data_IF_751885734312
#
_entry.id   IF_751885734312
#
_cell.length_a   1.000
_cell.length_b   1.000
_cell.length_c   1.000
_cell.angle_alpha   90.00
_cell.angle_beta   90.00
_cell.angle_gamma   90.00
#
_symmetry.space_group_name_H-M   'P 1'
#
loop_
_entity.id
_entity.type
_entity.pdbx_description
1 polymer ?
#
# COMPACT_ATOMS: atom_id res chain seq x y z
N UNK A 1 -17.50 -23.37 10.20
CA UNK A 1 -18.12 -22.02 10.01
C UNK A 1 -16.99 -21.19 9.29
N UNK A 2 -17.22 -20.42 8.33
CA UNK A 2 -16.24 -19.64 7.37
C UNK A 2 -16.41 -18.36 8.10
N UNK A 3 -15.28 -18.48 8.77
CA UNK A 3 -14.76 -16.76 9.69
C UNK A 3 -14.73 -15.93 7.89
N UNK A 4 -16.01 -14.91 8.03
CA UNK A 4 -15.17 -13.72 7.23
C UNK A 4 -14.19 -12.92 7.05
N UNK A 5 -13.43 -13.56 6.42
CA UNK A 5 -12.02 -12.10 6.49
C UNK A 5 -13.19 -11.18 6.17
N UNK A 6 -11.95 -10.17 6.68
CA UNK A 6 -12.00 -8.64 7.07
C UNK A 6 -11.70 -7.85 5.76
N UNK A 7 -12.20 -7.15 5.43
CA UNK A 7 -11.38 -6.11 3.99
C UNK A 7 -11.08 -4.81 4.95
N UNK A 8 -9.83 -4.55 4.74
CA UNK A 8 -9.02 -3.79 4.81
C UNK A 8 -8.56 -2.97 3.72
N UNK A 9 -9.22 -1.09 3.75
CA UNK A 9 -8.39 -0.26 2.82
C UNK A 9 -7.19 0.48 3.21
N UNK A 10 -6.37 0.13 2.30
CA UNK A 10 -4.69 1.02 2.92
C UNK A 10 -4.66 1.93 1.70
N UNK A 11 -4.67 3.34 2.36
CA UNK A 11 -4.74 4.68 2.02
C UNK A 11 -3.16 5.05 2.04
N UNK A 12 -2.86 6.15 1.08
CA UNK A 12 -1.59 6.74 1.16
C UNK A 12 -2.69 8.47 0.95
N UNK A 13 -2.69 9.16 2.14
CA UNK A 13 -3.03 10.88 1.62
C UNK A 13 -1.70 11.52 1.66
N UNK A 14 -0.92 11.19 1.55
CA UNK A 14 0.30 12.44 1.55
C UNK A 14 -0.05 13.42 0.53
N UNK A 15 -1.11 13.09 -0.30
CA UNK A 15 -0.51 14.07 -1.48
C UNK A 15 -2.42 14.67 -1.58
N UNK A 16 -3.19 13.81 -1.08
CA UNK A 16 -4.50 13.80 -0.88
C UNK A 16 -5.34 12.59 -0.58
N UNK A 17 -7.10 13.21 0.16
CA UNK A 17 -7.40 12.04 0.68
C UNK A 17 -8.43 12.10 0.05
N UNK A 18 -9.00 11.24 -1.14
CA UNK A 18 -9.91 11.15 -1.86
C UNK A 18 -11.53 10.68 -1.46
N UNK A 19 -10.95 9.51 -0.26
CA UNK A 19 -11.77 8.79 -0.22
C UNK A 19 -12.28 9.36 1.59
N UNK A 20 -11.29 10.32 2.09
CA UNK A 20 -11.56 10.74 3.55
C UNK A 20 -13.45 10.58 3.59
N UNK A 21 -13.95 11.48 2.83
CA UNK A 21 -15.48 11.80 3.03
C UNK A 21 -16.56 10.79 3.18
N UNK A 22 -16.11 9.80 1.74
CA UNK A 22 -16.60 8.47 1.78
C UNK A 22 -16.40 7.24 2.96
N UNK A 23 -15.58 7.27 3.79
CA UNK A 23 -15.13 6.67 4.72
C UNK A 23 -16.04 7.41 6.22
N UNK A 24 -15.74 8.54 6.15
CA UNK A 24 -16.70 9.17 7.45
C UNK A 24 -18.12 8.95 6.83
N UNK A 25 -18.47 9.45 5.62
CA UNK A 25 -20.23 8.89 5.43
C UNK A 25 -20.30 7.75 5.65
N UNK A 26 -19.53 6.73 5.81
CA UNK A 26 -19.78 4.98 6.21
C UNK A 26 -19.55 4.95 7.61
N UNK A 27 -19.31 6.18 8.56
CA UNK A 27 -19.27 5.80 9.67
C UNK A 27 -17.70 4.73 10.35
N UNK A 28 -16.84 5.27 9.20
CA UNK A 28 -15.65 4.22 9.61
C UNK A 28 -14.63 4.83 10.55
N UNK A 29 -13.99 3.85 11.12
CA UNK A 29 -12.81 4.99 11.87
C UNK A 29 -11.64 4.84 11.02
N UNK A 30 -10.49 5.54 10.83
CA UNK A 30 -9.31 5.57 10.15
C UNK A 30 -8.29 5.13 11.38
N UNK A 31 -7.50 4.11 11.19
CA UNK A 31 -6.18 3.77 11.78
C UNK A 31 -4.44 4.28 11.12
N UNK A 32 -4.29 5.62 11.81
CA UNK A 32 -2.80 5.91 11.62
C UNK A 32 -1.77 4.40 11.69
N UNK A 33 -1.02 4.60 10.04
CA UNK A 33 0.12 3.53 10.58
C UNK A 33 1.02 4.78 10.40
N UNK A 34 1.74 4.50 12.00
CA UNK A 34 2.97 5.54 12.49
C UNK A 34 4.37 5.13 12.08
N UNK A 35 4.60 5.30 10.65
CA UNK A 35 5.95 5.02 10.36
C UNK A 35 7.38 6.05 10.67
N UNK A 36 6.87 6.90 11.30
CA UNK A 36 8.17 7.55 11.98
C UNK A 36 7.52 7.87 13.36
N UNK A 37 8.87 7.40 14.55
CA UNK A 37 8.46 7.97 15.87
C UNK A 37 9.30 9.45 15.74
N UNK A 38 8.15 10.65 16.04
CA UNK A 38 8.71 11.50 16.40
C UNK A 38 9.39 12.82 15.49
N UNK A 39 8.76 13.78 15.37
CA UNK A 39 9.17 15.17 14.54
C UNK A 39 9.11 15.19 12.74
N UNK A 40 9.40 14.29 12.52
CA UNK A 40 8.98 14.02 11.05
C UNK A 40 7.16 13.87 10.31
N UNK A 41 7.14 14.70 9.42
CA UNK A 41 5.99 14.32 8.51
C UNK A 41 5.74 13.07 8.08
N UNK A 42 5.42 12.04 8.74
CA UNK A 42 4.86 10.67 8.34
C UNK A 42 4.13 10.90 7.44
N UNK A 43 4.50 10.03 6.41
CA UNK A 43 3.14 10.15 5.19
C UNK A 43 1.86 9.42 5.92
N UNK A 44 1.29 9.60 5.99
CA UNK A 44 -0.38 9.90 6.27
C UNK A 44 -1.13 8.57 5.73
N UNK A 45 0.15 7.56 5.78
CA UNK A 45 -0.64 6.09 5.60
C UNK A 45 -1.30 5.92 6.84
N UNK A 46 -3.04 5.19 6.62
CA UNK A 46 -3.86 4.83 7.08
C UNK A 46 -4.47 3.32 6.86
N UNK A 47 -5.47 2.83 7.72
CA UNK A 47 -6.52 1.71 7.72
C UNK A 47 -7.44 2.17 7.96
N UNK A 48 -8.52 1.68 6.95
CA UNK A 48 -10.07 1.55 7.27
C UNK A 48 -10.60 0.08 7.32
N UNK A 49 -11.16 -0.02 8.00
CA UNK A 49 -11.71 -1.13 8.33
C UNK A 49 -13.47 -1.64 7.35
N UNK A 50 -13.64 -2.41 6.60
CA UNK A 50 -14.42 -2.22 5.87
C UNK A 50 -15.24 -3.91 6.52
N UNK A 51 -16.41 -3.73 7.21
CA UNK A 51 -16.82 -4.87 8.68
C UNK A 51 -17.45 -5.72 7.82
N UNK A 52 -18.13 -5.22 6.65
CA UNK A 52 -19.25 -5.62 5.69
C UNK A 52 -19.67 -5.04 4.15
N UNK A 53 -19.18 -5.99 3.26
CA UNK A 53 -18.73 -5.76 1.90
C UNK A 53 -20.32 -5.03 1.36
N UNK A 54 -21.18 -5.89 1.74
CA UNK A 54 -22.50 -5.59 1.12
C UNK A 54 -23.27 -4.15 1.60
N UNK A 55 -23.21 -4.21 2.67
CA UNK A 55 -23.52 -2.77 3.08
C UNK A 55 -22.75 -1.44 2.99
N UNK A 56 -21.22 -1.72 3.00
CA UNK A 56 -20.13 -0.33 2.73
C UNK A 56 -19.83 -0.56 1.10
N UNK A 57 -20.69 -1.27 0.22
CA UNK A 57 -20.53 -1.32 -1.18
C UNK A 57 -20.10 0.11 -2.01
N UNK A 58 -20.70 1.17 -1.44
CA UNK A 58 -20.89 2.18 -1.89
C UNK A 58 -18.90 2.60 -1.23
N UNK A 59 -18.95 2.54 -0.55
CA UNK A 59 -17.51 2.42 -0.29
C UNK A 59 -16.46 2.02 -1.01
N UNK A 60 -16.34 0.58 -1.21
CA UNK A 60 -15.68 -0.51 -1.72
C UNK A 60 -15.34 0.15 -3.05
N UNK A 61 -16.92 0.50 -3.94
CA UNK A 61 -17.03 1.12 -5.24
C UNK A 61 -16.12 2.16 -5.44
N UNK A 62 -16.27 3.18 -4.34
CA UNK A 62 -15.37 4.30 -4.92
C UNK A 62 -14.15 4.43 -4.26
N UNK A 63 -13.43 3.24 -3.84
CA UNK A 63 -12.18 2.45 -3.46
C UNK A 63 -11.42 1.96 -4.84
N UNK A 64 -12.46 1.54 -5.68
CA UNK A 64 -12.36 0.78 -7.03
C UNK A 64 -11.55 1.81 -7.93
N UNK A 65 -12.96 2.56 -8.23
CA UNK A 65 -12.80 3.43 -9.38
C UNK A 65 -11.61 4.21 -9.05
N UNK A 66 -11.02 5.03 -7.61
CA UNK A 66 -9.96 5.41 -7.01
C UNK A 66 -9.02 4.60 -7.59
N UNK A 67 -8.79 3.83 -7.22
CA UNK A 67 -7.62 3.35 -7.91
C UNK A 67 -7.82 2.89 -9.60
N UNK A 68 -8.27 2.62 -10.26
CA UNK A 68 -8.50 2.89 -11.77
C UNK A 68 -8.22 4.36 -12.39
N UNK A 69 -8.85 5.02 -11.49
CA UNK A 69 -8.43 6.42 -12.39
C UNK A 69 -7.17 6.79 -12.02
N UNK A 70 -6.58 6.66 -11.02
CA UNK A 70 -5.24 7.13 -10.35
C UNK A 70 -4.35 6.20 -11.63
N UNK A 71 -4.62 4.58 -12.02
CA UNK A 71 -3.88 4.05 -12.54
C UNK A 71 -3.82 4.56 -14.03
N UNK A 72 -5.45 4.63 -14.48
CA UNK A 72 -5.51 4.33 -16.22
C UNK A 72 -5.10 6.22 -16.55
N UNK A 73 -5.93 7.21 -15.55
CA UNK A 73 -5.71 8.59 -15.84
C UNK A 73 -5.40 9.56 -14.81
N UNK A 74 -3.75 9.37 -14.72
CA UNK A 74 -3.51 10.09 -13.18
C UNK A 74 -3.52 11.49 -13.39
N UNK A 75 -4.18 11.76 -12.26
CA UNK A 75 -4.44 13.22 -12.32
C UNK A 75 -2.70 14.03 -11.76
N UNK A 76 -2.46 14.99 -12.04
CA UNK A 76 -0.79 15.23 -11.83
C UNK A 76 -0.44 15.14 -10.19
N UNK A 77 -1.40 14.83 -9.13
CA UNK A 77 -1.14 14.61 -8.13
C UNK A 77 -0.54 13.08 -8.09
N UNK A 78 -1.49 12.12 -8.41
CA UNK A 78 -1.63 10.85 -8.41
C UNK A 78 -0.72 9.95 -9.40
N UNK A 79 0.38 11.20 -10.18
CA UNK A 79 1.86 10.57 -10.47
C UNK A 79 2.56 10.53 -9.53
N UNK A 80 2.67 11.51 -8.62
CA UNK A 80 3.73 11.16 -7.45
C UNK A 80 3.18 10.13 -6.37
N UNK A 81 2.12 10.08 -6.10
CA UNK A 81 2.05 8.93 -5.31
C UNK A 81 0.02 8.77 -4.85
N UNK A 82 -0.41 7.45 -5.41
CA UNK A 82 -1.75 7.04 -5.09
C UNK A 82 -2.03 6.74 -4.01
N UNK A 83 -3.57 7.18 -3.89
CA UNK A 83 -3.90 7.64 -2.67
C UNK A 83 -4.44 6.15 -2.63
N UNK A 84 -4.90 5.24 -3.09
CA UNK A 84 -5.31 4.17 -2.89
C UNK A 84 -4.36 3.19 -3.49
N UNK A 85 -4.06 2.10 -1.97
CA UNK A 85 -2.66 1.85 -2.02
C UNK A 85 -3.04 0.13 -2.19
N UNK A 86 -3.89 -0.45 -1.61
CA UNK A 86 -4.18 -1.73 -1.37
C UNK A 86 -5.22 -1.81 -0.71
N UNK A 87 -6.16 -3.40 -0.95
CA UNK A 87 -7.30 -4.02 -0.30
C UNK A 87 -6.42 -5.24 0.29
N UNK A 88 -6.88 -5.60 1.73
CA UNK A 88 -5.87 -6.51 2.68
C UNK A 88 -7.69 -7.52 2.78
N UNK A 89 -7.37 -8.22 2.91
CA UNK A 89 -8.27 -9.32 3.04
C UNK A 89 -7.60 -10.39 4.18
N UNK A 90 -8.27 -9.85 5.75
CA UNK A 90 -7.26 -11.09 6.65
C UNK A 90 -8.26 -11.04 7.70
N UNK A 91 -7.48 -12.28 8.60
CA UNK A 91 -8.37 -12.29 10.07
C UNK A 91 -7.41 -11.75 10.70
N UNK A 92 -6.48 -11.04 11.01
CA UNK A 92 -5.66 -10.30 12.04
C UNK A 92 -6.24 -8.73 12.31
N UNK A 93 -6.30 -8.64 13.88
CA UNK A 93 -6.59 -7.42 14.14
C UNK A 93 -5.95 -6.36 13.32
N UNK A 94 -6.77 -5.41 13.53
CA UNK A 94 -6.15 -3.88 12.27
C UNK A 94 -5.07 -3.30 12.83
N UNK A 95 -5.17 -3.69 14.39
CA UNK A 95 -4.32 -3.41 15.35
C UNK A 95 -2.57 -3.98 14.89
N UNK A 96 -2.56 -5.32 14.79
CA UNK A 96 -1.63 -6.01 14.50
C UNK A 96 -1.22 -5.91 13.02
N UNK A 97 -1.91 -5.29 11.63
CA UNK A 97 -1.59 -5.37 10.79
C UNK A 97 -0.84 -4.09 10.45
N UNK A 98 -1.01 -2.67 11.26
CA UNK A 98 -0.88 -1.85 11.05
C UNK A 98 0.58 -2.27 11.66
N UNK A 99 0.86 -2.58 12.92
CA UNK A 99 2.06 -2.86 12.96
C UNK A 99 3.32 -3.70 12.09
N UNK A 100 2.28 -4.95 11.52
CA UNK A 100 3.16 -5.57 10.81
C UNK A 100 3.66 -4.66 9.18
N UNK A 101 2.93 -3.57 9.08
CA UNK A 101 3.06 -2.18 8.20
C UNK A 101 4.95 -1.72 8.41
N UNK A 102 4.45 -0.83 9.46
CA UNK A 102 5.19 -0.41 10.22
C UNK A 102 6.34 -0.88 10.18
N UNK A 103 6.06 -2.43 10.67
CA UNK A 103 8.14 -3.64 10.46
C UNK A 103 8.51 -3.32 9.39
N UNK A 104 7.19 -3.61 8.07
CA UNK A 104 7.58 -4.02 6.36
C UNK A 104 8.62 -2.73 6.36
N UNK A 105 7.52 -1.27 6.16
CA UNK A 105 8.33 -0.34 5.85
C UNK A 105 9.78 0.34 6.63
N UNK A 106 9.92 0.06 7.71
CA UNK A 106 10.96 0.61 8.56
C UNK A 106 12.38 -0.11 8.63
N UNK A 107 13.09 0.26 7.46
CA UNK A 107 14.48 -0.70 7.65
C UNK A 107 15.50 -0.18 8.01
N UNK A 108 16.85 -0.71 8.44
CA UNK A 108 17.81 0.06 8.21
C UNK A 108 19.17 -0.08 6.97
N UNK A 109 19.89 1.38 6.52
CA UNK A 109 20.34 1.13 5.37
C UNK A 109 21.75 0.77 6.00
N UNK A 110 22.74 0.23 5.30
CA UNK A 110 24.40 -0.11 5.83
C UNK A 110 24.88 0.85 6.80
N UNK A 111 24.54 2.19 6.71
CA UNK A 111 25.15 2.86 8.03
C UNK A 111 24.41 2.82 9.28
N UNK A 112 23.01 1.74 9.76
CA UNK A 112 22.33 1.58 10.67
C UNK A 112 21.55 2.81 10.52
N UNK A 113 21.10 3.41 9.75
CA UNK A 113 19.97 4.79 9.40
C UNK A 113 18.82 4.11 9.23
N UNK A 114 17.48 4.01 9.82
CA UNK A 114 15.86 4.26 9.49
C UNK A 114 15.53 4.74 8.48
N UNK A 115 15.29 4.23 7.27
CA UNK A 115 14.56 3.96 5.60
C UNK A 115 13.47 3.74 5.88
N UNK A 116 12.61 4.51 5.64
CA UNK A 116 11.22 4.09 5.16
C UNK A 116 10.96 3.49 3.43
N UNK A 117 10.91 2.12 3.36
CA UNK A 117 10.42 1.54 2.35
C UNK A 117 8.89 1.76 1.78
N UNK A 118 8.41 2.68 0.66
CA UNK A 118 7.16 2.82 0.43
C UNK A 118 6.60 1.36 -0.22
N UNK A 119 6.69 0.42 0.55
CA UNK A 119 6.23 -1.01 -0.59
C UNK A 119 4.78 -1.50 -0.90
N UNK A 120 4.02 -0.31 -0.16
CA UNK A 120 2.77 -0.49 0.07
C UNK A 120 1.81 1.13 -1.47
N UNK A 121 3.15 1.09 -2.35
CA UNK A 121 2.94 2.03 -3.57
C UNK A 121 2.62 1.06 -4.75
N UNK A 122 1.48 0.91 -5.23
CA UNK A 122 0.90 -0.14 -6.42
C UNK A 122 1.91 0.27 -7.76
N UNK A 123 2.52 1.32 -7.80
CA UNK A 123 3.79 1.25 -8.88
C UNK A 123 4.92 0.74 -8.83
N UNK A 124 5.29 0.61 -7.70
CA UNK A 124 6.65 -0.39 -7.48
C UNK A 124 6.22 -1.83 -6.83
N UNK A 125 5.22 -1.73 -6.76
CA UNK A 125 4.82 -3.36 -5.96
C UNK A 125 6.04 -4.28 -7.03
N UNK A 126 5.50 -4.23 -8.20
CA UNK A 126 5.89 -5.14 -9.11
C UNK A 126 7.73 -5.76 -9.24
N UNK A 127 8.29 -4.57 -9.10
CA UNK A 127 9.48 -4.51 -8.95
C UNK A 127 10.29 -5.33 -8.06
N UNK A 128 9.40 -4.60 -6.53
CA UNK A 128 10.21 -5.06 -5.67
C UNK A 128 9.91 -6.69 -5.41
N UNK A 129 9.29 -7.22 -5.96
CA UNK A 129 8.80 -8.67 -5.78
C UNK A 129 10.63 -9.24 -6.43
N UNK A 130 10.64 -8.69 -7.46
CA UNK A 130 12.28 -8.93 -8.45
C UNK A 130 13.71 -8.61 -7.38
N UNK A 131 13.05 -7.42 -6.04
CA UNK A 131 14.22 -6.72 -5.27
C UNK A 131 14.03 -8.20 -4.42
N UNK A 132 13.46 -8.64 -4.39
CA UNK A 132 13.44 -9.73 -2.69
C UNK A 132 13.89 -10.83 -3.58
N UNK A 133 14.98 -10.99 -4.45
CA UNK A 133 15.92 -12.39 -4.76
C UNK A 133 15.67 -13.42 -4.07
N UNK A 134 15.00 -14.56 -4.63
CA UNK A 134 14.79 -15.48 -4.43
C UNK A 134 13.37 -16.22 -3.20
N UNK A 135 12.76 -15.10 -3.07
CA UNK A 135 11.66 -15.05 -2.39
C UNK A 135 10.25 -15.43 -3.32
N UNK A 136 9.72 -16.45 -2.89
CA UNK A 136 8.40 -16.26 -3.89
C UNK A 136 7.20 -15.25 -3.56
N UNK A 137 7.08 -14.43 -4.35
CA UNK A 137 6.18 -13.35 -4.23
C UNK A 137 5.04 -13.71 -3.22
N UNK A 138 4.95 -14.10 -2.03
CA UNK A 138 4.05 -13.83 -0.64
C UNK A 138 3.32 -12.41 -0.26
N UNK A 139 2.45 -12.48 0.09
CA UNK A 139 2.12 -11.36 0.77
C UNK A 139 2.75 -10.32 1.33
N UNK A 140 2.76 -9.16 1.42
CA UNK A 140 4.11 -8.27 2.02
C UNK A 140 3.66 -8.33 3.23
N UNK A 141 2.21 -8.79 3.83
CA UNK A 141 1.79 -8.82 5.35
C UNK A 141 1.37 -10.12 5.70
N UNK A 142 1.75 -10.85 5.94
CA UNK A 142 1.96 -12.75 6.46
C UNK A 142 0.34 -12.78 7.53
N UNK A 143 -0.27 -13.24 6.87
CA UNK A 143 -1.50 -13.64 7.54
C UNK A 143 -2.66 -12.25 6.55
N UNK A 144 -2.34 -11.30 5.57
CA UNK A 144 -3.04 -10.70 5.03
C UNK A 144 -3.06 -11.38 3.19
N UNK A 145 -3.81 -11.42 2.48
CA UNK A 145 -3.78 -11.68 0.93
C UNK A 145 -3.72 -9.79 1.05
N UNK A 146 -3.12 -9.74 0.17
CA UNK A 146 -2.67 -8.49 -0.66
C UNK A 146 -3.17 -8.01 -2.25
N UNK A 147 -4.16 -7.16 -2.51
CA UNK A 147 -4.80 -7.02 -3.28
C UNK A 147 -4.78 -5.42 -3.63
N UNK A 148 -3.88 -5.52 -4.99
CA UNK A 148 -3.83 -3.80 -5.45
C UNK A 148 -4.13 -3.82 -7.07
N UNK A 149 -4.26 -2.64 -7.91
CA UNK A 149 -3.78 -2.50 -9.02
C UNK A 149 -2.35 -1.59 -9.31
N UNK A 150 -1.42 -2.51 -10.01
CA UNK A 150 -0.08 -2.08 -10.69
C UNK A 150 -0.05 -0.43 -11.21
N UNK A 151 1.41 -0.40 -11.51
CA UNK A 151 1.49 0.99 -12.30
C UNK A 151 0.97 0.81 -13.76
N UNK A 152 0.29 -0.27 -14.36
CA UNK A 152 -0.11 -0.47 -15.51
C UNK A 152 -1.73 -0.74 -15.26
N UNK A 153 -2.57 -0.24 -14.13
CA UNK A 153 -3.80 -0.79 -14.06
C UNK A 153 -4.17 -1.76 -13.90
N UNK A 154 -3.53 -3.30 -14.00
CA UNK A 154 -3.63 -4.62 -13.63
C UNK A 154 -4.07 -4.87 -12.43
N UNK A 155 -4.50 -5.92 -12.70
CA UNK A 155 -5.08 -6.57 -10.78
C UNK A 155 -4.09 -7.12 -10.32
N UNK A 156 -3.43 -6.49 -9.57
CA UNK A 156 -2.28 -8.29 -8.40
C UNK A 156 -3.05 -8.49 -7.18
N UNK A 157 -2.70 -9.81 -7.21
CA UNK A 157 -2.91 -10.47 -5.80
C UNK A 157 -1.79 -11.44 -5.49
N UNK A 158 -1.47 -10.40 -4.05
CA UNK A 158 -0.31 -11.46 -3.47
C UNK A 158 -1.28 -12.63 -2.21
N UNK A 159 -1.10 -14.06 -3.15
CA UNK A 159 -1.69 -14.58 -2.11
C UNK A 159 -1.21 -14.21 -0.52
N UNK A 160 -1.92 -15.00 0.79
CA UNK A 160 -1.70 -14.64 1.92
C UNK A 160 -0.41 -15.92 2.03
N UNK A 161 0.25 -15.49 2.71
CA UNK A 161 1.90 -16.23 3.33
C UNK A 161 1.68 -16.90 4.53
N UNK A 162 1.78 -17.64 5.32
CA UNK A 162 1.33 -18.39 6.44
C UNK A 162 2.88 -17.92 7.22
N UNK A 163 2.83 -17.09 8.25
CA UNK A 163 4.36 -17.51 8.61
C UNK A 163 4.84 -16.25 9.48
N UNK A 164 6.34 -15.99 10.08
CA UNK A 164 6.70 -14.82 10.58
C UNK A 164 6.86 -13.88 9.60
N UNK A 165 6.85 -12.65 9.78
CA UNK A 165 7.55 -11.49 9.13
C UNK A 165 9.29 -12.24 8.37
N UNK A 166 9.32 -12.28 7.56
CA UNK A 166 10.76 -12.24 7.41
C UNK A 166 11.52 -10.55 7.14
N UNK A 167 12.80 -11.01 8.06
CA UNK A 167 12.97 -9.87 7.67
C UNK A 167 13.75 -9.62 6.37
N UNK A 168 13.94 -8.62 5.62
CA UNK A 168 14.34 -8.66 4.30
C UNK A 168 15.30 -7.24 4.45
N UNK A 169 16.37 -7.66 3.55
CA UNK A 169 17.47 -6.32 3.43
C UNK A 169 17.37 -6.10 1.98
N UNK A 170 17.20 -5.04 2.14
CA UNK A 170 16.98 -4.25 0.32
C UNK A 170 18.41 -4.01 -0.26
N UNK A 171 18.24 -4.19 -1.79
CA UNK A 171 19.00 -3.39 -2.49
C UNK A 171 18.75 -2.16 -2.87
N UNK A 172 19.35 -1.31 -1.72
CA UNK A 172 19.08 0.51 -1.58
C UNK A 172 19.74 1.09 -3.26
N UNK A 173 20.98 0.69 -3.62
CA UNK A 173 21.27 1.13 -4.68
C UNK A 173 20.24 0.40 -6.01
N UNK A 174 19.67 -0.54 -5.90
CA UNK A 174 18.86 -0.91 -7.05
C UNK A 174 17.58 -0.23 -6.71
N UNK A 175 17.00 0.17 -5.80
CA UNK A 175 15.67 0.71 -5.42
C UNK A 175 15.77 2.17 -5.68
N UNK A 176 17.04 3.09 -5.31
CA UNK A 176 17.16 3.88 -5.67
C UNK A 176 16.60 4.61 -7.48
N UNK A 177 17.83 3.51 -8.51
CA UNK A 177 17.38 3.31 -9.71
C UNK A 177 16.26 3.04 -10.14
N UNK A 178 15.40 2.61 -8.88
CA UNK A 178 13.94 2.13 -9.40
C UNK A 178 12.92 3.70 -9.70
N UNK A 179 13.34 4.28 -8.55
CA UNK A 179 12.69 5.65 -8.37
C UNK A 179 12.91 6.40 -9.29
N UNK A 180 13.89 6.57 -10.06
CA UNK A 180 14.92 7.67 -10.96
C UNK A 180 14.12 6.57 -12.07
N UNK A 181 13.97 5.38 -12.51
CA UNK A 181 13.15 4.82 -13.73
C UNK A 181 12.04 5.43 -13.70
N UNK A 182 10.88 5.33 -12.60
CA UNK A 182 9.80 5.96 -12.64
C UNK A 182 9.83 7.27 -12.64
N UNK A 183 10.45 8.34 -12.07
CA UNK A 183 10.36 9.39 -12.45
C UNK A 183 10.70 10.39 -13.88
N UNK A 184 11.72 9.52 -14.68
CA UNK A 184 11.78 9.40 -16.17
C UNK A 184 10.48 9.02 -16.58
N UNK A 185 9.63 7.77 -16.73
CA UNK A 185 8.76 6.97 -17.41
C UNK A 185 7.55 7.98 -17.27
N UNK A 186 7.44 8.62 -16.06
CA UNK A 186 5.87 9.66 -15.85
C UNK A 186 6.59 10.75 -16.52
N UNK A 187 7.61 11.36 -16.88
CA UNK A 187 8.12 12.55 -17.57
C UNK A 187 7.25 12.33 -18.79
N UNK A 188 8.04 11.15 -19.99
CA UNK A 188 7.63 10.98 -21.07
C UNK A 188 6.08 10.43 -20.72
N UNK A 189 5.49 10.46 -19.97
CA UNK A 189 4.11 10.14 -20.20
C UNK A 189 3.25 11.30 -20.25
N UNK A 190 3.82 12.29 -19.58
CA UNK A 190 3.64 13.74 -19.70
C UNK A 190 3.38 14.56 -21.01
N UNK A 191 4.51 14.26 -21.67
CA UNK A 191 4.70 15.01 -22.93
C UNK A 191 4.62 14.32 -24.17
N UNK A 192 3.36 13.17 -23.72
CA UNK A 192 2.97 12.35 -25.20
C UNK A 192 0.93 12.85 -24.48
#
# INVERSE_FOLDING_TARGET
ARTSRRVLLLCDSTLADPLAGAIESAGLARRAVDLISQGATAPPLYLAEVPDEERHERLVNASLRLAVDEAVRPAPAARRARSMSAWLATDLPLAEVAQRLIQRARLRDAQGRVRILRFWDPRTTQFQAELYAGAAPGSWIPGATWMSLDGFGQWQALPDTPGPMQTVTPDWPRLARLGRVNAVLQRLNADG
#
